data_IF_926847522496
#
_entry.id   IF_926847522496
#
_cell.length_a   1.000
_cell.length_b   1.000
_cell.length_c   1.000
_cell.angle_alpha   90.00
_cell.angle_beta   90.00
_cell.angle_gamma   90.00
#
_symmetry.space_group_name_H-M   'P 1'
#
loop_
_entity.id
_entity.type
_entity.pdbx_description
1 polymer ?
#
# COMPACT_ATOMS: atom_id res chain seq x y z
N UNK A 1 21.35 -2.54 -7.68
CA UNK A 1 21.36 -2.98 -6.30
C UNK A 1 19.57 -3.16 -6.17
N UNK A 2 19.40 -4.12 -5.28
CA UNK A 2 17.84 -4.53 -5.18
C UNK A 2 17.59 -3.94 -3.62
N UNK A 3 17.26 -2.96 -3.83
CA UNK A 3 16.22 -2.89 -2.47
C UNK A 3 15.18 -3.54 -1.92
N UNK A 4 14.59 -3.91 -0.65
CA UNK A 4 13.42 -4.60 -0.44
C UNK A 4 12.78 -3.38 -0.38
N UNK A 5 11.11 -3.81 -0.14
CA UNK A 5 10.20 -2.97 0.24
C UNK A 5 10.07 -2.09 0.98
N UNK A 6 10.63 -2.42 2.52
CA UNK A 6 10.79 -1.80 3.23
C UNK A 6 11.55 -0.81 3.46
N UNK A 7 12.91 -1.43 2.63
CA UNK A 7 14.09 0.16 2.76
C UNK A 7 12.92 1.18 1.60
N UNK A 8 12.69 0.76 0.63
CA UNK A 8 12.04 1.85 -0.31
C UNK A 8 10.61 2.62 0.63
N UNK A 9 9.97 2.01 1.60
CA UNK A 9 8.88 2.36 2.31
C UNK A 9 9.85 3.78 3.22
N UNK A 10 10.84 3.72 3.67
CA UNK A 10 10.94 4.62 4.48
C UNK A 10 11.79 5.37 4.40
N UNK A 11 12.65 5.54 2.69
CA UNK A 11 12.57 6.53 1.92
C UNK A 11 11.68 7.85 1.62
N UNK A 12 10.28 6.96 1.45
CA UNK A 12 8.82 7.47 0.76
C UNK A 12 8.56 8.32 2.41
N UNK A 13 8.49 7.53 3.16
CA UNK A 13 8.16 8.36 4.64
C UNK A 13 9.00 9.57 5.03
N UNK A 14 10.44 9.39 4.53
CA UNK A 14 11.40 10.22 4.73
C UNK A 14 11.76 11.53 3.70
N UNK A 15 11.69 11.33 2.98
CA UNK A 15 11.79 12.18 1.51
C UNK A 15 11.67 11.43 0.50
N UNK A 16 10.23 11.77 -0.05
CA UNK A 16 8.98 11.58 -1.04
C UNK A 16 10.03 11.77 -2.34
N UNK A 17 10.10 13.12 -2.54
CA UNK A 17 10.75 13.51 -4.00
C UNK A 17 11.83 12.50 -4.09
N UNK A 18 12.73 13.01 -3.14
CA UNK A 18 13.93 11.84 -3.61
C UNK A 18 13.78 10.32 -4.02
N UNK A 19 13.12 9.83 -2.80
CA UNK A 19 12.29 8.30 -3.39
C UNK A 19 11.82 8.14 -5.04
N UNK A 20 10.87 9.17 -4.95
CA UNK A 20 10.50 8.92 -6.63
C UNK A 20 11.10 9.38 -7.68
N UNK A 21 12.22 9.95 -7.28
CA UNK A 21 13.24 10.06 -8.52
C UNK A 21 13.98 8.96 -8.66
N UNK A 22 14.70 8.62 -7.44
CA UNK A 22 15.49 7.38 -7.37
C UNK A 22 14.64 5.91 -7.96
N UNK A 23 13.42 5.84 -7.23
CA UNK A 23 12.92 4.96 -8.11
C UNK A 23 12.68 4.59 -9.45
N UNK A 24 11.94 5.47 -9.95
CA UNK A 24 11.96 5.90 -11.13
C UNK A 24 13.26 5.12 -12.12
N UNK A 25 14.18 5.48 -11.33
CA UNK A 25 15.90 5.43 -12.13
C UNK A 25 16.07 3.94 -12.13
N UNK A 26 15.43 3.30 -10.98
CA UNK A 26 16.06 1.77 -10.40
C UNK A 26 15.02 0.82 -11.18
N UNK A 27 13.81 1.41 -11.54
CA UNK A 27 12.68 0.32 -11.94
C UNK A 27 12.78 0.64 -12.99
N UNK A 28 12.16 1.72 -13.80
CA UNK A 28 11.53 2.10 -15.07
C UNK A 28 9.98 1.88 -14.66
N UNK A 29 9.37 2.23 -13.62
CA UNK A 29 8.13 2.07 -13.55
C UNK A 29 7.67 3.82 -13.18
N UNK A 30 6.19 4.34 -13.89
CA UNK A 30 5.79 5.05 -13.35
C UNK A 30 6.10 5.63 -11.44
N UNK A 31 6.27 7.10 -10.99
CA UNK A 31 6.37 6.92 -9.32
C UNK A 31 5.32 6.33 -9.03
N UNK A 32 3.89 7.36 -9.70
CA UNK A 32 2.30 7.08 -9.06
C UNK A 32 2.30 5.33 -9.05
N UNK A 33 2.19 4.58 -10.01
CA UNK A 33 2.27 3.14 -10.03
C UNK A 33 3.17 2.82 -9.10
N UNK A 34 3.89 2.75 -8.62
CA UNK A 34 4.70 2.65 -7.60
C UNK A 34 4.53 2.99 -5.89
N UNK A 35 3.87 3.87 -5.63
CA UNK A 35 3.01 4.51 -5.14
C UNK A 35 2.01 3.74 -4.29
N UNK A 36 1.04 3.31 -5.40
CA UNK A 36 -0.09 2.84 -5.28
C UNK A 36 -0.04 1.14 -4.42
N UNK A 37 1.15 0.72 -4.95
CA UNK A 37 1.95 -0.43 -4.81
C UNK A 37 2.05 -0.73 -2.97
N UNK A 38 3.03 0.23 -2.62
CA UNK A 38 3.18 0.80 -1.43
C UNK A 38 2.13 1.29 -0.48
N UNK A 39 1.24 1.76 -0.86
CA UNK A 39 0.14 2.04 -0.02
C UNK A 39 -0.66 1.03 0.11
N UNK A 40 -0.94 0.05 -0.80
CA UNK A 40 -1.71 -1.28 -0.87
C UNK A 40 -0.85 -2.21 0.69
N UNK A 41 0.60 -2.17 0.17
CA UNK A 41 1.39 -3.04 0.80
C UNK A 41 1.22 -2.74 2.30
N UNK A 42 1.17 -1.51 3.08
CA UNK A 42 0.95 -0.85 4.37
C UNK A 42 -0.15 -1.20 4.87
N UNK A 43 -1.11 -1.39 4.01
CA UNK A 43 -3.06 -1.29 4.22
C UNK A 43 -2.99 -2.95 4.84
N UNK A 44 -2.02 -3.71 3.53
CA UNK A 44 -2.39 -4.95 4.07
C UNK A 44 -1.72 -5.54 5.67
N UNK A 45 -0.99 -4.80 5.86
CA UNK A 45 -0.01 -5.02 7.10
C UNK A 45 -1.18 -4.50 8.43
N UNK A 46 -1.47 -3.08 7.84
CA UNK A 46 -2.63 -2.88 8.79
C UNK A 46 -3.64 -3.23 9.43
N UNK A 47 -4.03 -3.89 8.02
CA UNK A 47 -5.33 -5.47 8.38
C UNK A 47 -5.18 -6.20 8.86
N UNK A 48 -4.05 -6.63 8.81
CA UNK A 48 -3.13 -7.95 9.73
C UNK A 48 -3.30 -7.90 10.94
N UNK A 49 -2.74 -6.45 11.49
CA UNK A 49 -2.74 -6.03 12.95
C UNK A 49 -4.64 -5.56 13.40
N UNK A 50 -5.01 -5.57 12.90
CA UNK A 50 -6.68 -5.86 13.36
C UNK A 50 -7.18 -4.01 12.93
N UNK A 51 -6.85 -3.32 11.93
CA UNK A 51 -6.81 -2.05 12.17
C UNK A 51 -8.26 -2.16 11.57
N UNK A 52 -8.58 -1.05 11.81
CA UNK A 52 -10.36 -0.68 10.57
C UNK A 52 -10.29 -0.71 9.46
N UNK A 53 -11.04 -0.52 8.42
CA UNK A 53 -10.80 -0.53 7.30
C UNK A 53 -10.78 0.81 6.91
N UNK A 54 -11.87 1.71 7.22
CA UNK A 54 -11.93 3.17 6.91
C UNK A 54 -10.52 3.75 7.38
N UNK A 55 -10.07 3.88 8.65
CA UNK A 55 -8.91 3.81 9.39
C UNK A 55 -7.51 4.04 8.77
N UNK A 56 -7.36 2.12 8.00
CA UNK A 56 -6.37 1.81 7.12
C UNK A 56 -6.54 2.78 5.90
N UNK A 57 -7.70 2.85 5.52
CA UNK A 57 -7.52 3.86 4.13
C UNK A 57 -6.97 4.85 4.08
N UNK A 58 -7.43 6.02 5.23
CA UNK A 58 -7.22 7.03 5.64
C UNK A 58 -5.86 7.59 5.78
N UNK A 59 -5.36 6.05 6.62
CA UNK A 59 -3.59 6.16 6.77
C UNK A 59 -3.16 5.87 5.96
N UNK A 60 -3.78 5.13 4.79
CA UNK A 60 -2.89 4.69 3.47
C UNK A 60 -2.79 5.94 2.48
N UNK A 61 -3.55 6.83 2.43
CA UNK A 61 -3.60 8.25 1.82
C UNK A 61 -4.51 7.99 0.22
N UNK A 62 -5.39 6.93 0.71
CA UNK A 62 -6.54 6.75 0.04
C UNK A 62 -7.89 8.03 -0.08
N UNK A 63 -8.70 8.29 -1.27
CA UNK A 63 -8.97 9.79 -0.25
C UNK A 63 -10.71 9.18 0.19
N UNK A 64 -10.85 8.28 -0.22
CA UNK A 64 -12.43 7.82 0.56
C UNK A 64 -11.91 6.52 0.89
N UNK A 65 -13.18 5.49 1.29
CA UNK A 65 -12.86 3.92 1.54
C UNK A 65 -13.48 3.26 0.02
N UNK A 66 -14.11 3.59 -0.99
CA UNK A 66 -14.71 3.40 -1.88
C UNK A 66 -13.58 3.31 -2.82
N UNK A 67 -12.82 4.45 -2.90
CA UNK A 67 -11.22 4.66 -3.99
C UNK A 67 -10.03 3.16 -3.19
N UNK A 68 -9.92 3.24 -1.88
CA UNK A 68 -9.34 1.87 -1.56
C UNK A 68 -9.68 0.63 -1.63
N UNK A 69 -10.97 0.54 -2.02
CA UNK A 69 -11.60 -0.78 -2.08
C UNK A 69 -11.56 -0.96 -3.16
N UNK A 70 -11.72 -0.58 -4.45
CA UNK A 70 -11.70 -0.80 -5.59
C UNK A 70 -9.96 -1.01 -5.57
N UNK A 71 -9.08 -0.41 -5.94
CA UNK A 71 -7.88 -0.14 -6.04
C UNK A 71 -6.91 -1.12 -5.41
N UNK A 72 -7.74 -1.63 -3.86
CA UNK A 72 -7.07 -3.17 -2.80
C UNK A 72 -7.66 -4.66 -4.32
N UNK A 73 -9.06 -4.83 -4.64
CA UNK A 73 -9.65 -5.51 -4.88
C UNK A 73 -8.73 -6.09 -6.38
N UNK A 74 -8.35 -4.47 -6.87
CA UNK A 74 -7.88 -4.81 -8.48
C UNK A 74 -6.30 -5.39 -8.39
N UNK A 75 -5.59 -4.68 -7.05
CA UNK A 75 -4.05 -5.19 -7.18
C UNK A 75 -4.39 -6.97 -6.19
N UNK A 76 -5.02 -7.07 -5.39
CA UNK A 76 -4.66 -7.99 -4.67
C UNK A 76 -6.11 -9.45 -4.64
N UNK A 77 -6.80 -8.96 -5.55
CA UNK A 77 -8.06 -10.03 -5.80
C UNK A 77 -9.37 -10.07 -5.13
N UNK A 78 -9.16 -9.55 -3.74
CA UNK A 78 -10.60 -9.60 -3.15
C UNK A 78 -10.79 -8.31 -2.23
N UNK A 79 -11.73 -7.95 -1.50
CA UNK A 79 -11.97 -6.82 -0.94
C UNK A 79 -10.86 -6.79 0.21
N UNK A 80 -10.81 -5.47 1.20
CA UNK A 80 -10.74 -5.64 2.39
C UNK A 80 -11.01 -6.10 3.12
N UNK A 81 -12.60 -6.78 3.50
CA UNK A 81 -13.12 -7.23 3.87
C UNK A 81 -13.43 -8.30 3.92
N UNK A 82 -12.83 -9.05 2.64
CA UNK A 82 -12.86 -10.66 2.44
C UNK A 82 -11.31 -10.80 2.81
N UNK A 83 -10.45 -9.96 3.16
CA UNK A 83 -8.74 -9.91 2.99
C UNK A 83 -8.86 -10.33 4.60
N UNK A 84 -10.13 -9.28 5.19
CA UNK A 84 -9.90 -9.66 6.97
C UNK A 84 -10.38 -10.81 7.21
N UNK A 85 -11.45 -11.24 6.68
CA UNK A 85 -12.16 -12.89 6.94
C UNK A 85 -10.86 -14.01 6.92
N UNK A 86 -10.43 -13.80 6.13
CA UNK A 86 -9.28 -14.70 5.85
C UNK A 86 -7.92 -14.97 7.38
N UNK A 87 -8.07 -14.00 8.07
CA UNK A 87 -7.04 -14.20 8.73
C UNK A 87 -7.99 -14.85 10.19
N UNK A 88 -9.26 -14.44 10.43
CA UNK A 88 -9.83 -14.58 11.67
C UNK A 88 -10.50 -15.83 12.09
N UNK A 89 -10.10 -16.41 13.12
CA UNK A 89 -10.51 -18.19 14.10
C UNK A 89 -11.83 -18.50 13.14
N UNK A 90 -12.01 -19.70 12.40
CA UNK A 90 -13.66 -19.97 12.24
C UNK A 90 -14.44 -19.76 13.72
#
# INVERSE_FOLDING_TARGET
>A
KDHSLSDLAQLVDLRPWYFLRQFKKYTGLPPHAWLVQYRLHKARQLLKQGENIAVTAQLCGFSDQSHFNRHFKKAIGVTPLQYISSFKPA
#
